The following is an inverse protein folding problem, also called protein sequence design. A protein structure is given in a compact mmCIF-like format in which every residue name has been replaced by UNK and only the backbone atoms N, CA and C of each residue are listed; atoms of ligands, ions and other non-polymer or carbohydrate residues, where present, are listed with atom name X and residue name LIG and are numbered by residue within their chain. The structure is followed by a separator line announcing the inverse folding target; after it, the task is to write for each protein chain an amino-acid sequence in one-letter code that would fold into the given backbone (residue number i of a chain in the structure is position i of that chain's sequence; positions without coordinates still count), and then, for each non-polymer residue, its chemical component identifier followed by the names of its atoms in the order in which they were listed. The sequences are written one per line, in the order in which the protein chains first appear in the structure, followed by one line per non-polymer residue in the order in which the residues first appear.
data_IF_895745877905
#
_entry.id   IF_895745877905
#
_cell.length_a   1.000
_cell.length_b   1.000
_cell.length_c   1.000
_cell.angle_alpha   90.00
_cell.angle_beta   90.00
_cell.angle_gamma   90.00
#
_symmetry.space_group_name_H-M   'P 1'
#
loop_
_entity.id
_entity.type
_entity.pdbx_description
1 polymer ?
#
# COMPACT_ATOMS: atom_id res chain seq x y z
N UNK A 1 -15.46 -13.27 -54.21
CA UNK A 1 -13.67 -13.57 -54.75
C UNK A 1 -13.17 -11.90 -54.77
N UNK A 2 -11.98 -12.33 -53.92
CA UNK A 2 -11.27 -10.91 -53.19
C UNK A 2 -11.49 -11.11 -52.27
N UNK A 3 -11.44 -12.15 -51.00
CA UNK A 3 -9.98 -12.34 -50.76
C UNK A 3 -9.01 -11.11 -50.59
N UNK A 4 -8.50 -11.38 -48.65
CA UNK A 4 -7.12 -10.95 -48.14
C UNK A 4 -7.26 -10.40 -46.72
N UNK A 5 -6.89 -11.90 -45.73
CA UNK A 5 -6.58 -12.30 -45.02
C UNK A 5 -6.95 -11.80 -43.51
N UNK A 6 -7.02 -12.49 -42.18
CA UNK A 6 -6.73 -11.86 -41.25
C UNK A 6 -5.59 -11.62 -40.57
N UNK A 7 -5.75 -10.29 -40.07
CA UNK A 7 -3.95 -10.01 -39.01
C UNK A 7 -3.78 -10.39 -38.05
N UNK A 8 -3.44 -11.83 -38.06
CA UNK A 8 -2.69 -12.72 -36.45
C UNK A 8 -1.36 -11.99 -36.34
N UNK A 9 -0.69 -11.12 -35.37
CA UNK A 9 0.49 -10.90 -34.92
C UNK A 9 0.87 -11.46 -33.60
N UNK A 10 1.31 -12.68 -33.69
CA UNK A 10 2.36 -13.36 -32.82
C UNK A 10 3.60 -13.14 -32.51
N UNK A 11 3.81 -11.96 -31.69
CA UNK A 11 5.22 -10.88 -31.43
C UNK A 11 5.44 -11.21 -30.50
N UNK A 12 6.08 -12.63 -30.53
CA UNK A 12 7.48 -12.90 -29.50
C UNK A 12 8.73 -12.91 -30.64
N UNK A 13 9.69 -12.32 -30.03
CA UNK A 13 11.18 -12.14 -30.57
C UNK A 13 12.15 -11.58 -29.64
N UNK A 14 12.46 -12.36 -28.32
CA UNK A 14 13.90 -11.75 -27.77
C UNK A 14 14.43 -10.37 -27.84
N UNK A 15 14.66 -10.40 -26.53
CA UNK A 15 15.54 -9.30 -26.08
C UNK A 15 16.53 -10.03 -25.33
N UNK A 16 17.64 -10.42 -25.90
CA UNK A 16 19.14 -11.32 -25.38
C UNK A 16 19.68 -10.19 -24.89
N UNK A 17 20.01 -10.28 -23.42
CA UNK A 17 20.75 -9.22 -22.74
C UNK A 17 19.96 -9.05 -21.39
N UNK A 18 19.00 -9.33 -20.92
CA UNK A 18 18.37 -8.65 -19.73
C UNK A 18 18.16 -10.00 -18.87
N UNK A 19 18.21 -11.47 -19.19
CA UNK A 19 18.00 -12.55 -18.86
C UNK A 19 17.92 -12.65 -17.45
N UNK A 20 19.39 -12.29 -16.91
CA UNK A 20 19.53 -12.41 -15.39
C UNK A 20 18.23 -11.25 -14.78
N UNK A 21 18.23 -10.14 -15.34
CA UNK A 21 17.67 -9.15 -14.78
C UNK A 21 16.06 -9.13 -14.44
N UNK A 22 15.77 -10.10 -16.15
CA UNK A 22 14.38 -10.54 -15.58
C UNK A 22 14.05 -11.95 -14.99
N UNK A 23 14.81 -12.63 -14.64
CA UNK A 23 14.74 -13.71 -13.46
C UNK A 23 14.92 -12.98 -12.13
N UNK A 24 15.71 -12.28 -11.69
CA UNK A 24 15.60 -11.22 -10.85
C UNK A 24 14.05 -10.74 -10.55
N UNK A 25 13.74 -9.76 -11.35
CA UNK A 25 12.04 -9.50 -11.56
C UNK A 25 11.18 -10.69 -11.21
N UNK A 26 11.10 -11.74 -12.12
CA UNK A 26 10.61 -12.81 -11.54
C UNK A 26 10.57 -13.12 -10.09
N UNK A 27 11.45 -13.63 -9.72
CA UNK A 27 12.10 -13.55 -8.67
C UNK A 27 11.17 -12.90 -7.36
N UNK A 28 11.43 -11.34 -7.79
CA UNK A 28 10.91 -10.42 -6.51
C UNK A 28 9.13 -10.42 -6.78
N UNK A 29 8.58 -10.81 -8.25
CA UNK A 29 7.43 -10.71 -7.98
C UNK A 29 6.91 -12.05 -7.74
N UNK A 30 7.66 -13.43 -7.43
CA UNK A 30 7.03 -14.33 -6.78
C UNK A 30 7.12 -14.30 -5.16
N UNK A 31 8.27 -14.06 -5.21
CA UNK A 31 8.39 -13.56 -3.13
C UNK A 31 6.97 -12.25 -2.75
N UNK A 32 6.95 -11.06 -3.73
CA UNK A 32 6.00 -10.19 -3.50
C UNK A 32 4.49 -10.56 -3.45
N UNK A 33 4.22 -11.75 -4.52
CA UNK A 33 2.71 -11.78 -4.32
C UNK A 33 2.37 -13.23 -3.53
N UNK A 34 3.39 -13.81 -2.82
CA UNK A 34 3.42 -14.89 -1.61
C UNK A 34 3.61 -14.05 -0.31
N UNK A 35 3.63 -12.70 -0.24
CA UNK A 35 3.44 -12.08 0.90
C UNK A 35 1.98 -12.17 1.51
N UNK A 36 1.53 -12.93 2.53
CA UNK A 36 0.39 -12.69 3.48
C UNK A 36 -0.57 -11.43 3.32
N UNK A 37 -1.50 -11.37 3.63
CA UNK A 37 -1.92 -10.33 3.88
C UNK A 37 -1.49 -9.14 5.06
N UNK A 38 -1.11 -8.20 5.27
CA UNK A 38 -0.72 -7.39 6.14
C UNK A 38 -1.26 -7.86 7.70
N UNK A 39 -2.74 -8.06 7.96
CA UNK A 39 -3.71 -8.61 8.59
C UNK A 39 -2.69 -9.95 9.41
N UNK A 40 -2.96 -11.00 7.98
CA UNK A 40 -2.30 -12.36 8.65
C UNK A 40 -0.57 -12.31 8.89
N UNK A 41 0.19 -11.16 8.68
CA UNK A 41 1.41 -11.52 9.25
C UNK A 41 1.64 -11.03 10.75
N UNK A 42 0.39 -9.56 11.15
CA UNK A 42 0.83 -9.74 12.25
C UNK A 42 0.06 -10.69 13.43
N UNK A 43 -0.69 -11.31 12.53
CA UNK A 43 -1.41 -12.18 13.54
C UNK A 43 -0.37 -13.57 13.68
N UNK A 44 -0.22 -13.66 12.84
CA UNK A 44 1.10 -14.92 13.14
C UNK A 44 2.07 -14.66 13.67
N UNK A 45 2.85 -13.42 13.52
CA UNK A 45 4.01 -12.62 14.76
C UNK A 45 3.61 -12.59 16.22
N UNK A 46 2.33 -12.04 16.25
CA UNK A 46 1.55 -11.73 17.84
C UNK A 46 1.54 -13.36 18.28
N UNK A 47 0.97 -14.29 17.50
CA UNK A 47 0.95 -15.64 17.92
C UNK A 47 2.16 -16.54 18.02
N UNK A 48 3.77 -16.09 17.37
CA UNK A 48 4.60 -16.68 17.48
C UNK A 48 5.33 -15.60 19.06
N UNK A 49 4.79 -14.60 19.26
CA UNK A 49 5.25 -14.01 20.27
C UNK A 49 4.84 -14.83 21.59
N UNK A 50 3.47 -15.24 21.49
CA UNK A 50 2.92 -15.91 22.86
C UNK A 50 3.64 -17.15 23.33
N UNK A 51 3.74 -17.87 22.15
CA UNK A 51 4.65 -19.25 22.24
C UNK A 51 5.91 -18.71 22.74
N UNK A 52 6.39 -17.86 21.88
CA UNK A 52 7.70 -17.52 22.45
C UNK A 52 8.09 -17.60 24.16
N UNK A 53 6.73 -16.59 24.49
CA UNK A 53 6.75 -16.12 25.61
C UNK A 53 6.46 -17.15 26.76
N UNK A 54 6.01 -18.03 26.22
CA UNK A 54 5.65 -18.95 27.36
C UNK A 54 6.59 -20.42 27.04
N UNK A 55 7.54 -20.26 26.21
CA UNK A 55 8.66 -21.35 26.31
C UNK A 55 10.02 -20.60 26.86
N UNK A 56 10.49 -19.20 26.94
CA UNK A 56 11.39 -19.04 27.75
C UNK A 56 11.06 -18.52 28.82
N UNK A 57 9.73 -18.37 29.28
CA UNK A 57 9.34 -18.13 30.38
C UNK A 57 9.44 -19.46 31.63
N UNK A 58 8.91 -20.68 30.79
CA UNK A 58 9.32 -22.05 31.21
C UNK A 58 10.67 -22.54 31.80
N UNK A 59 11.77 -22.03 30.58
CA UNK A 59 12.92 -22.27 30.97
C UNK A 59 13.90 -21.09 31.96
N UNK A 60 12.96 -20.27 32.79
CA UNK A 60 13.29 -19.42 33.52
C UNK A 60 14.41 -18.11 33.64
N UNK A 61 14.85 -17.75 31.91
CA UNK A 61 15.35 -17.18 31.15
C UNK A 61 15.15 -15.91 31.93
N UNK A 62 15.81 -15.13 32.43
CA UNK A 62 16.18 -13.45 33.41
C UNK A 62 17.62 -12.72 32.48
N UNK A 63 17.06 -11.92 32.20
CA UNK A 63 17.78 -11.14 31.80
C UNK A 63 18.01 -10.15 32.52
N UNK A 64 19.94 -9.63 32.72
CA UNK A 64 19.83 -8.77 33.55
C UNK A 64 20.26 -7.52 32.54
N UNK A 65 19.26 -6.28 33.08
CA UNK A 65 19.28 -4.94 32.23
C UNK A 65 20.59 -3.99 32.36
N UNK A 66 21.30 -4.09 31.91
CA UNK A 66 22.64 -2.83 31.74
C UNK A 66 22.45 -1.57 31.99
N UNK A 67 21.63 -0.95 31.97
CA UNK A 67 21.45 0.46 31.86
C UNK A 67 20.36 0.79 33.86
N UNK A 68 19.87 -0.36 34.26
CA UNK A 68 19.29 -0.07 35.78
C UNK A 68 19.90 -0.82 37.18
N UNK A 69 20.30 -2.38 36.26
CA UNK A 69 21.13 -3.57 37.21
C UNK A 69 20.06 -3.99 37.74
N UNK A 70 19.03 -4.16 37.42
CA UNK A 70 17.80 -5.14 37.31
C UNK A 70 17.35 -6.18 37.12
N UNK A 71 16.78 -7.36 37.49
CA UNK A 71 16.74 -8.34 36.91
C UNK A 71 15.69 -8.48 36.39
N UNK A 72 15.55 -8.78 34.90
CA UNK A 72 14.40 -8.60 34.35
C UNK A 72 13.79 -9.90 33.79
N UNK A 73 12.63 -10.74 34.49
CA UNK A 73 12.05 -11.78 34.39
C UNK A 73 11.31 -11.94 33.01
N UNK A 74 11.32 -13.11 32.43
CA UNK A 74 10.15 -13.11 31.58
C UNK A 74 8.75 -13.58 31.63
N UNK A 75 8.04 -12.36 31.11
CA UNK A 75 6.76 -12.38 31.80
C UNK A 75 6.10 -13.44 30.68
N UNK A 76 5.14 -14.36 31.65
CA UNK A 76 4.28 -15.43 30.70
C UNK A 76 3.26 -14.99 30.11
N UNK A 77 2.97 -14.99 28.95
CA UNK A 77 1.66 -14.04 27.99
C UNK A 77 0.71 -15.24 28.22
N UNK A 78 0.44 -16.13 28.58
CA UNK A 78 -0.09 -17.39 28.48
C UNK A 78 -0.97 -17.63 29.85
N UNK A 79 -0.18 -17.23 31.09
CA UNK A 79 -0.49 -17.18 32.42
C UNK A 79 -1.90 -16.17 32.66
N UNK A 80 -2.39 -16.61 33.70
CA UNK A 80 -3.93 -15.68 33.58
C UNK A 80 -3.57 -14.31 33.96
N UNK A 81 -2.67 -14.23 34.52
CA UNK A 81 -2.29 -12.27 34.40
C UNK A 81 -1.72 -11.65 33.28
N UNK A 82 -1.23 -12.48 32.51
CA UNK A 82 -1.39 -12.05 31.19
C UNK A 82 -2.12 -11.93 30.13
N UNK A 83 -3.21 -12.66 30.32
CA UNK A 83 -3.99 -12.97 29.53
C UNK A 83 -4.70 -11.94 29.81
N UNK A 84 -5.17 -11.24 31.18
CA UNK A 84 -5.69 -10.41 31.46
C UNK A 84 -5.20 -9.08 31.09
N UNK A 85 -3.77 -8.99 31.16
CA UNK A 85 -3.03 -7.50 30.30
C UNK A 85 -3.24 -7.90 29.08
N UNK A 86 -3.58 -8.91 28.07
CA UNK A 86 -3.58 -8.75 26.95
C UNK A 86 -4.84 -7.85 26.76
N UNK A 87 -5.96 -8.44 27.32
CA UNK A 87 -7.36 -7.96 27.58
C UNK A 87 -7.74 -7.07 27.37
N UNK A 88 -6.77 -6.44 28.90
CA UNK A 88 -7.15 -5.02 29.38
C UNK A 88 -6.44 -3.71 28.67
N UNK A 89 -5.35 -4.30 28.07
CA UNK A 89 -4.32 -3.44 27.12
C UNK A 89 -4.41 -3.29 25.69
N UNK A 90 -5.49 -4.05 25.41
CA UNK A 90 -5.61 -4.47 23.75
C UNK A 90 -6.23 -3.24 23.04
N UNK A 91 -7.15 -2.56 24.16
CA UNK A 91 -7.86 -1.07 23.12
C UNK A 91 -7.13 0.11 23.79
N UNK A 92 -5.99 0.02 24.73
CA UNK A 92 -5.09 1.34 24.97
C UNK A 92 -3.75 1.36 23.86
N UNK A 93 -3.22 -0.40 23.83
CA UNK A 93 -2.32 -0.26 22.99
C UNK A 93 -2.40 0.06 21.24
N UNK A 94 -3.73 0.03 20.63
CA UNK A 94 -4.46 0.29 19.69
C UNK A 94 -4.22 1.76 19.34
N UNK A 95 -5.01 2.49 20.38
CA UNK A 95 -5.15 3.96 20.46
C UNK A 95 -3.93 4.84 20.59
N UNK A 96 -2.85 4.27 21.60
CA UNK A 96 -1.57 4.68 21.45
C UNK A 96 -0.68 4.89 20.43
N UNK A 97 -1.07 4.04 19.38
CA UNK A 97 -0.23 3.69 18.26
C UNK A 97 -0.25 4.80 17.29
N UNK A 98 0.83 5.67 17.50
CA UNK A 98 1.01 7.44 16.83
C UNK A 98 0.47 7.38 15.44
N UNK A 99 0.65 6.57 14.46
CA UNK A 99 -0.16 6.63 13.18
C UNK A 99 -1.65 6.76 13.17
N UNK A 100 -2.41 5.92 14.15
CA UNK A 100 -3.85 5.49 14.31
C UNK A 100 -4.81 7.03 14.10
N UNK A 101 -4.47 7.52 15.63
CA UNK A 101 -4.94 9.04 15.53
C UNK A 101 -4.53 9.78 14.36
N UNK A 102 -3.06 9.85 14.16
CA UNK A 102 -3.20 10.87 12.58
C UNK A 102 -3.58 10.64 11.74
N UNK A 103 -4.05 9.03 11.30
CA UNK A 103 -4.44 8.93 9.91
C UNK A 103 -6.32 9.22 10.01
N UNK A 104 -6.82 8.96 10.95
CA UNK A 104 -8.46 9.61 11.54
C UNK A 104 -8.16 11.00 11.20
N UNK A 105 -8.04 11.79 11.86
CA UNK A 105 -7.85 13.28 11.73
C UNK A 105 -7.23 13.90 10.52
N UNK A 106 -6.34 12.98 10.05
CA UNK A 106 -6.41 13.85 8.34
C UNK A 106 -7.26 12.90 7.81
N UNK A 107 -7.62 11.56 7.20
CA UNK A 107 -9.23 11.20 6.25
C UNK A 107 -10.31 12.27 6.48
N UNK A 108 -10.99 12.67 7.96
CA UNK A 108 -12.25 13.42 8.69
C UNK A 108 -11.49 14.85 7.90
N UNK A 109 -10.34 15.55 7.79
CA UNK A 109 -10.10 16.69 7.37
C UNK A 109 -10.12 16.95 5.73
N UNK A 110 -9.37 15.96 5.10
CA UNK A 110 -9.56 15.24 3.52
C UNK A 110 -11.26 15.06 3.08
N UNK A 111 -12.22 14.07 4.28
CA UNK A 111 -13.79 14.03 3.92
C UNK A 111 -14.56 15.36 3.69
N UNK A 112 -14.17 16.29 4.86
CA UNK A 112 -14.83 17.49 4.65
C UNK A 112 -14.71 18.58 3.25
N UNK A 113 -12.81 18.58 3.48
CA UNK A 113 -12.48 19.37 2.25
C UNK A 113 -13.19 18.48 1.03
N UNK A 114 -13.60 17.20 0.30
CA UNK A 114 -13.58 16.40 -0.60
C UNK A 114 -15.52 17.44 -0.85
N UNK A 115 -16.08 16.70 0.42
CA UNK A 115 -17.68 16.79 0.85
C UNK A 115 -17.72 18.21 0.32
N UNK A 116 -17.27 19.28 0.69
CA UNK A 116 -17.28 20.59 0.22
C UNK A 116 -17.11 21.09 -0.53
N UNK A 117 -16.28 20.41 -1.72
CA UNK A 117 -16.33 20.66 -2.77
C UNK A 117 -14.84 21.47 -3.15
N UNK A 118 -14.09 21.74 -2.42
CA UNK A 118 -13.20 22.78 -1.68
C UNK A 118 -11.84 22.32 -2.84
N UNK A 119 -11.49 20.72 -2.51
CA UNK A 119 -10.75 20.27 -3.44
C UNK A 119 -11.05 20.27 -4.82
N UNK A 120 -12.00 20.23 -5.35
CA UNK A 120 -12.40 19.96 -6.73
C UNK A 120 -12.72 21.08 -7.22
N UNK A 121 -12.51 22.52 -6.49
CA UNK A 121 -12.37 24.16 -7.05
C UNK A 121 -11.17 24.34 -6.78
N UNK A 122 -10.19 23.95 -5.85
CA UNK A 122 -8.90 24.58 -5.88
C UNK A 122 -8.16 24.04 -6.71
N UNK A 123 -8.34 22.51 -7.20
CA UNK A 123 -7.84 21.74 -8.64
C UNK A 123 -8.59 22.67 -9.92
N UNK A 124 -9.52 22.83 -10.03
CA UNK A 124 -10.08 23.95 -11.33
C UNK A 124 -9.62 25.46 -11.35
N UNK A 125 -9.40 25.89 -10.19
CA UNK A 125 -8.56 27.58 -9.99
C UNK A 125 -7.53 27.35 -10.50
N UNK A 126 -7.07 26.03 -10.32
CA UNK A 126 -5.08 26.31 -10.21
C UNK A 126 -5.03 26.15 -11.08
N UNK A 127 -5.90 25.13 -12.51
CA UNK A 127 -5.86 24.95 -13.79
C UNK A 127 -5.51 26.34 -14.56
N UNK A 128 -6.94 27.00 -14.24
CA UNK A 128 -7.62 27.72 -14.87
C UNK A 128 -6.59 29.27 -14.92
N UNK A 129 -5.93 28.90 -13.94
CA UNK A 129 -4.62 30.42 -13.43
C UNK A 129 -3.01 29.52 -14.41
N UNK A 130 -2.92 28.41 -14.68
CA UNK A 130 -1.44 28.30 -15.55
C UNK A 130 -1.77 28.97 -16.23
N UNK A 131 -1.21 29.82 -17.13
CA UNK A 131 -0.68 30.47 -18.35
C UNK A 131 -1.02 29.47 -19.88
N UNK A 132 -1.31 30.13 -20.78
CA UNK A 132 -1.59 29.25 -22.17
C UNK A 132 -0.06 29.29 -22.42
N UNK A 133 0.95 29.16 -22.77
CA UNK A 133 1.91 28.90 -22.80
C UNK A 133 2.61 27.30 -22.59
N UNK A 134 1.64 26.35 -21.42
CA UNK A 134 2.17 25.57 -20.89
C UNK A 134 1.19 24.50 -21.55
N UNK A 135 -0.05 25.05 -21.37
CA UNK A 135 -1.25 23.98 -22.20
C UNK A 135 -1.30 23.65 -23.21
N UNK A 136 -0.30 24.71 -24.35
CA UNK A 136 -0.35 24.92 -25.78
C UNK A 136 0.84 23.45 -26.31
N UNK A 137 1.74 22.82 -25.38
CA UNK A 137 2.69 21.94 -25.80
C UNK A 137 1.96 20.60 -25.81
N UNK A 138 0.89 20.46 -25.11
CA UNK A 138 -0.25 19.02 -25.44
C UNK A 138 -1.08 19.18 -26.57
N UNK A 139 -1.29 20.63 -27.01
CA UNK A 139 -1.81 20.61 -28.73
C UNK A 139 -1.31 20.47 -29.68
N UNK A 140 0.08 19.73 -29.02
CA UNK A 140 1.12 19.35 -30.81
C UNK A 140 1.46 17.86 -30.48
N UNK A 141 0.79 17.00 -29.93
CA UNK A 141 0.28 15.68 -30.15
C UNK A 141 -0.33 15.14 -31.71
N UNK A 142 0.82 14.50 -32.77
CA UNK A 142 -0.33 14.42 -34.14
C UNK A 142 -1.25 12.95 -33.67
N UNK A 143 -2.60 13.44 -33.89
CA UNK A 143 -3.44 12.82 -34.05
C UNK A 143 -3.41 11.37 -33.60
N UNK A 144 -4.45 10.44 -32.63
CA UNK A 144 -4.72 8.88 -32.50
C UNK A 144 -5.94 9.18 -33.26
N UNK A 145 -5.91 7.95 -34.57
CA UNK A 145 -6.96 7.81 -35.49
C UNK A 145 -8.19 7.40 -34.92
N UNK A 146 -8.80 7.72 -33.94
CA UNK A 146 -10.03 7.55 -33.65
C UNK A 146 -11.39 7.48 -34.42
N UNK A 147 -11.86 7.05 -35.24
CA UNK A 147 -13.26 7.20 -35.96
C UNK A 147 -14.44 7.46 -35.26
N UNK A 148 -14.81 8.84 -35.03
CA UNK A 148 -16.06 8.75 -34.42
C UNK A 148 -16.99 8.76 -35.98
N UNK A 149 -18.18 7.96 -35.61
CA UNK A 149 -19.32 8.45 -36.63
C UNK A 149 -20.54 9.47 -35.96
N UNK A 150 -20.63 10.17 -37.02
CA UNK A 150 -22.03 11.22 -36.58
C UNK A 150 -21.66 12.21 -35.14
N UNK A 151 -21.78 13.68 -35.12
CA UNK A 151 -22.56 14.39 -35.40
C UNK A 151 -22.02 15.83 -35.83
N UNK A 152 -23.34 16.46 -36.55
CA UNK A 152 -22.42 18.14 -37.34
C UNK A 152 -21.69 18.89 -36.02
N UNK A 153 -21.16 19.61 -36.40
CA UNK A 153 -20.55 20.82 -35.07
C UNK A 153 -21.31 21.96 -34.91
N UNK A 154 -21.87 22.18 -34.10
CA UNK A 154 -23.22 22.90 -33.97
C UNK A 154 -22.63 23.38 -32.68
N UNK A 155 -21.24 24.35 -32.66
CA UNK A 155 -19.98 25.32 -31.50
C UNK A 155 -21.43 26.75 -31.75
N UNK A 156 -22.06 26.96 -30.70
CA UNK A 156 -22.47 27.91 -30.47
C UNK A 156 -22.10 28.45 -28.47
#
# INVERSE_FOLDING_TARGET
MSSSAPSARPQGTEKKGTGALLRVLNWIEWVGNKLPDPFWLFLMLAGIVILLSWILSSVGLSAVNPATGETVAVTNLLAPDGLRKIVAEAVTNFVEFPPLGLVVVILLGVAVAEQSGMLSAALRGSVARVGPKWLRSCSRSPASPVPSPRTPCTWC
#
